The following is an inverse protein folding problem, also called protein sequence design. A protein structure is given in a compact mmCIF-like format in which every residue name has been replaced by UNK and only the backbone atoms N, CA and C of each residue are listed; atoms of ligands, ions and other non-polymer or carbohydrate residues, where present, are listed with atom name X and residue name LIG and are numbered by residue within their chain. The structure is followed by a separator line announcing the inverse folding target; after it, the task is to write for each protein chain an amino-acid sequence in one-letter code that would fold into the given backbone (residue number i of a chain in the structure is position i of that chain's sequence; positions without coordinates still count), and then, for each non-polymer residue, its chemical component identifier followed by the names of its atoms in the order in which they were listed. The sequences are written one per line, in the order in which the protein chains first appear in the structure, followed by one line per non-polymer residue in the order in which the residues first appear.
data_IF_965272040733
#
_entry.id   IF_965272040733
#
_cell.length_a   1.000
_cell.length_b   1.000
_cell.length_c   1.000
_cell.angle_alpha   90.00
_cell.angle_beta   90.00
_cell.angle_gamma   90.00
#
_symmetry.space_group_name_H-M   'P 1'
#
loop_
_entity.id
_entity.type
_entity.pdbx_description
1 polymer ?
#
# COMPACT_ATOMS: atom_id res chain seq x y z
N UNK A 1 40.08 13.30 -27.19
CA UNK A 1 38.43 12.56 -27.40
C UNK A 1 38.07 12.54 -26.46
N UNK A 2 37.13 13.24 -25.42
CA UNK A 2 36.34 13.09 -24.33
C UNK A 2 34.52 12.25 -25.04
N UNK A 3 34.89 11.08 -24.48
CA UNK A 3 33.92 10.22 -24.94
C UNK A 3 33.23 10.51 -23.49
N UNK A 4 32.91 11.23 -22.64
CA UNK A 4 31.40 11.17 -21.79
C UNK A 4 30.03 10.44 -22.22
N UNK A 5 30.26 9.03 -21.49
CA UNK A 5 28.72 8.43 -21.52
C UNK A 5 27.74 9.90 -21.49
N UNK A 6 27.15 10.40 -22.05
CA UNK A 6 25.53 10.59 -21.61
C UNK A 6 24.67 9.64 -21.57
N UNK A 7 24.86 9.18 -20.07
CA UNK A 7 23.67 8.01 -19.85
C UNK A 7 22.23 8.66 -20.86
N UNK A 8 22.20 7.33 -21.83
CA UNK A 8 20.86 8.11 -22.48
C UNK A 8 19.80 8.18 -21.44
N UNK A 9 18.86 9.02 -22.13
CA UNK A 9 17.67 9.59 -21.29
C UNK A 9 16.99 8.56 -20.86
N UNK A 10 16.81 7.37 -21.64
CA UNK A 10 16.05 6.17 -20.89
C UNK A 10 16.72 5.26 -19.98
N UNK A 11 18.34 5.62 -19.73
CA UNK A 11 18.59 5.44 -18.14
C UNK A 11 18.32 5.60 -17.36
N UNK A 12 17.27 6.46 -17.04
CA UNK A 12 17.16 7.51 -16.39
C UNK A 12 15.39 6.71 -15.87
N UNK A 13 14.80 6.24 -16.73
CA UNK A 13 13.25 5.41 -16.47
C UNK A 13 12.99 4.15 -15.95
N UNK A 14 13.07 3.65 -14.99
CA UNK A 14 13.33 2.71 -14.17
C UNK A 14 12.12 1.82 -14.17
N UNK A 15 12.04 0.70 -15.20
CA UNK A 15 10.83 -0.31 -15.50
C UNK A 15 10.58 -0.52 -13.97
N UNK A 16 9.24 -1.69 -13.54
CA UNK A 16 8.37 -2.02 -13.24
C UNK A 16 8.20 -1.27 -12.13
N UNK A 17 8.79 0.52 -12.19
CA UNK A 17 8.24 1.29 -11.16
C UNK A 17 7.42 1.97 -11.30
N UNK A 18 6.38 2.86 -10.00
CA UNK A 18 5.22 3.76 -10.37
C UNK A 18 5.67 4.99 -10.55
N UNK A 19 4.98 5.68 -11.56
CA UNK A 19 5.29 7.08 -11.74
C UNK A 19 3.63 7.36 -11.46
N UNK A 20 3.92 8.79 -11.49
CA UNK A 20 2.63 9.58 -11.10
C UNK A 20 2.90 10.90 -12.58
N UNK A 21 1.81 10.80 -13.36
CA UNK A 21 1.72 11.81 -13.97
C UNK A 21 1.34 13.21 -13.47
N UNK A 22 1.44 14.36 -14.05
CA UNK A 22 1.03 15.69 -13.77
C UNK A 22 0.01 16.03 -13.11
N UNK A 23 -1.12 15.71 -14.00
CA UNK A 23 -2.34 15.22 -13.45
C UNK A 23 -3.25 14.62 -12.43
N UNK A 24 -1.98 13.72 -11.84
CA UNK A 24 -2.78 13.46 -10.60
C UNK A 24 -2.71 11.75 -10.84
N UNK A 25 -3.02 10.87 -11.94
CA UNK A 25 -2.96 9.57 -12.10
C UNK A 25 -1.56 8.66 -11.98
N UNK A 26 -1.87 7.95 -11.38
CA UNK A 26 -0.65 6.79 -11.13
C UNK A 26 -0.55 5.92 -12.38
N UNK A 27 0.68 5.17 -12.74
CA UNK A 27 0.92 4.04 -14.07
C UNK A 27 2.13 3.85 -13.33
N UNK A 28 1.68 2.16 -14.08
CA UNK A 28 3.52 1.29 -13.70
C UNK A 28 4.07 1.48 -15.28
N UNK A 29 5.69 1.60 -15.21
CA UNK A 29 6.21 1.26 -16.38
C UNK A 29 6.89 0.06 -16.53
N UNK A 30 6.06 -0.43 -17.75
CA UNK A 30 6.38 -2.22 -17.94
C UNK A 30 8.16 -1.95 -18.77
N UNK A 31 8.10 -1.41 -19.75
CA UNK A 31 9.36 -1.54 -20.62
C UNK A 31 9.61 -0.20 -21.17
N UNK A 32 11.12 0.32 -21.73
CA UNK A 32 11.06 1.02 -22.73
C UNK A 32 11.11 0.04 -23.83
N UNK A 33 11.02 0.89 -25.36
CA UNK A 33 11.11 -0.16 -26.43
C UNK A 33 11.71 0.75 -27.34
N UNK A 34 12.05 -0.03 -28.47
CA UNK A 34 12.05 1.09 -29.89
C UNK A 34 11.14 0.63 -30.82
N UNK A 35 10.33 1.58 -31.17
CA UNK A 35 9.74 1.62 -32.82
C UNK A 35 10.25 1.26 -33.94
N UNK A 36 9.78 0.20 -34.73
CA UNK A 36 10.43 -0.65 -35.81
C UNK A 36 10.71 0.50 -36.73
N UNK A 37 9.77 0.78 -36.82
CA UNK A 37 9.60 1.92 -37.82
C UNK A 37 10.99 3.74 -37.71
N UNK A 38 11.06 4.29 -36.83
CA UNK A 38 11.76 4.91 -36.52
C UNK A 38 12.95 4.66 -35.47
N UNK A 39 12.89 3.25 -34.99
CA UNK A 39 14.03 3.43 -34.01
C UNK A 39 14.03 4.43 -32.55
N UNK A 40 12.73 5.37 -32.77
CA UNK A 40 12.26 6.04 -31.18
C UNK A 40 12.45 4.86 -30.40
N UNK A 41 12.91 5.56 -29.03
CA UNK A 41 12.67 4.61 -27.60
C UNK A 41 11.21 5.46 -27.31
N UNK A 42 10.33 4.33 -26.67
CA UNK A 42 9.30 4.82 -26.22
C UNK A 42 8.87 3.87 -24.75
N UNK A 43 8.03 4.84 -23.85
CA UNK A 43 8.14 4.04 -22.55
C UNK A 43 6.22 3.08 -23.05
N UNK A 44 6.90 2.08 -22.50
CA UNK A 44 5.56 1.40 -22.63
C UNK A 44 5.06 0.97 -21.09
N UNK A 45 3.61 1.56 -20.68
CA UNK A 45 2.62 2.03 -19.27
C UNK A 45 1.71 1.57 -19.81
N UNK A 46 1.48 1.37 -17.86
CA UNK A 46 -0.28 0.86 -18.12
C UNK A 46 -0.74 1.65 -16.23
N UNK A 47 -2.06 2.03 -16.89
CA UNK A 47 -2.93 3.06 -15.84
C UNK A 47 -3.38 1.83 -14.94
N UNK A 48 -2.51 2.49 -13.47
CA UNK A 48 -3.35 1.34 -12.12
C UNK A 48 -4.81 1.51 -11.99
N UNK A 49 -5.60 2.77 -12.12
CA UNK A 49 -6.70 2.57 -12.13
C UNK A 49 -7.43 2.24 -13.23
N UNK A 50 -7.35 2.26 -14.14
CA UNK A 50 -8.43 1.30 -15.56
C UNK A 50 -7.63 0.32 -16.06
N UNK A 51 -6.20 0.32 -15.92
CA UNK A 51 -5.91 -1.15 -16.61
C UNK A 51 -5.07 -0.97 -18.05
N UNK A 52 -5.41 0.10 -18.65
CA UNK A 52 -5.30 0.44 -20.12
C UNK A 52 -3.48 0.59 -19.89
N UNK A 53 -3.08 0.13 -20.99
CA UNK A 53 -1.87 0.46 -21.35
C UNK A 53 -1.62 1.29 -22.20
N UNK A 54 -0.49 1.66 -22.23
CA UNK A 54 -0.40 3.09 -23.35
C UNK A 54 1.02 2.97 -23.87
N UNK A 55 1.25 3.63 -24.90
CA UNK A 55 2.65 4.27 -25.50
C UNK A 55 2.95 5.26 -25.33
N UNK A 56 4.59 5.76 -25.47
CA UNK A 56 4.63 7.56 -25.83
C UNK A 56 6.18 7.63 -25.56
N UNK A 57 6.55 8.39 -26.38
CA UNK A 57 8.26 8.79 -26.89
C UNK A 57 8.57 8.95 -25.08
N UNK A 58 10.02 8.78 -25.61
CA UNK A 58 11.00 8.95 -24.13
C UNK A 58 11.27 10.65 -23.35
N UNK A 59 11.17 11.32 -24.65
CA UNK A 59 11.70 12.61 -24.95
C UNK A 59 10.22 13.15 -24.16
N UNK A 60 9.19 13.06 -24.47
CA UNK A 60 7.86 13.32 -24.14
C UNK A 60 7.45 12.54 -23.01
N UNK A 61 7.99 11.72 -21.97
CA UNK A 61 7.62 10.99 -21.05
C UNK A 61 8.30 11.98 -19.91
N UNK A 62 9.45 12.67 -19.87
CA UNK A 62 10.53 13.22 -19.54
C UNK A 62 10.55 14.66 -19.77
N UNK A 63 9.60 15.01 -20.30
CA UNK A 63 9.58 16.86 -20.24
C UNK A 63 8.70 16.97 -18.85
N UNK A 64 9.14 18.18 -19.25
CA UNK A 64 8.79 19.43 -18.03
C UNK A 64 7.11 19.69 -18.41
N UNK A 65 6.59 19.62 -17.21
CA UNK A 65 4.81 20.37 -17.19
C UNK A 65 4.97 21.27 -17.95
N UNK A 66 3.90 21.70 -19.29
CA UNK A 66 3.95 22.72 -19.59
C UNK A 66 3.46 24.04 -19.05
N UNK A 67 3.88 25.37 -18.71
CA UNK A 67 3.05 26.07 -17.98
C UNK A 67 2.04 26.80 -18.19
N UNK A 68 1.41 26.38 -19.12
CA UNK A 68 -0.28 26.67 -19.95
C UNK A 68 -0.60 25.37 -19.24
N UNK A 69 -0.49 24.42 -18.55
CA UNK A 69 -1.36 23.13 -18.03
C UNK A 69 -1.59 23.60 -16.68
N UNK A 70 -2.59 23.11 -16.30
CA UNK A 70 -3.23 22.61 -15.03
C UNK A 70 -2.39 21.98 -14.09
N UNK A 71 -1.71 22.36 -13.17
CA UNK A 71 -0.63 21.48 -12.98
C UNK A 71 -1.23 21.09 -11.34
N UNK A 72 -2.38 19.48 -10.41
CA UNK A 72 -2.44 20.33 -9.43
C UNK A 72 -1.59 19.78 -8.42
N UNK A 73 -0.65 18.41 -8.97
CA UNK A 73 0.42 17.92 -8.72
C UNK A 73 1.33 18.53 -7.52
N UNK A 74 1.43 20.11 -8.82
CA UNK A 74 2.92 20.82 -8.60
C UNK A 74 4.37 19.96 -8.51
N UNK A 75 4.24 18.77 -9.74
CA UNK A 75 5.15 18.34 -10.14
C UNK A 75 6.17 18.94 -11.29
N UNK A 76 7.51 19.26 -11.25
CA UNK A 76 8.27 19.55 -11.91
C UNK A 76 7.95 18.87 -13.88
N UNK A 77 8.16 17.35 -14.35
CA UNK A 77 8.51 16.42 -15.27
C UNK A 77 6.62 16.15 -15.24
N UNK A 78 6.40 15.53 -16.22
CA UNK A 78 4.95 15.25 -17.06
C UNK A 78 5.10 13.88 -15.80
N UNK A 79 5.79 12.99 -15.90
CA UNK A 79 5.77 12.01 -15.11
C UNK A 79 6.78 11.90 -14.32
N UNK A 80 7.17 11.92 -12.71
CA UNK A 80 7.91 11.63 -11.71
C UNK A 80 7.30 9.91 -10.95
N UNK A 81 8.84 9.50 -11.08
CA UNK A 81 8.73 8.22 -10.31
C UNK A 81 8.33 8.72 -8.55
N UNK A 82 7.36 7.61 -8.35
CA UNK A 82 6.93 7.55 -6.84
C UNK A 82 8.04 6.89 -6.38
N UNK A 83 8.98 7.45 -5.37
CA UNK A 83 10.26 7.06 -4.95
C UNK A 83 9.53 6.50 -3.41
N UNK A 84 9.06 6.80 -2.70
CA UNK A 84 7.95 6.12 -1.60
C UNK A 84 6.94 5.47 -1.48
N UNK A 85 6.66 4.57 -1.82
CA UNK A 85 5.34 3.66 -1.73
C UNK A 85 4.51 3.35 -0.56
N UNK A 86 5.70 3.27 0.59
CA UNK A 86 4.84 3.03 1.60
C UNK A 86 3.17 3.88 1.69
N UNK A 87 3.49 5.16 1.32
CA UNK A 87 2.23 5.79 1.60
C UNK A 87 1.07 5.45 0.74
N UNK A 88 1.34 4.54 -0.33
CA UNK A 88 0.16 4.27 -1.19
C UNK A 88 -0.79 2.98 -1.01
N UNK A 89 -0.48 2.91 0.14
CA UNK A 89 -1.39 1.69 0.45
C UNK A 89 -2.94 2.21 0.70
N UNK A 90 -3.11 3.24 0.94
CA UNK A 90 -4.28 4.26 1.08
C UNK A 90 -5.45 4.39 -0.25
N UNK A 91 -4.37 4.21 -1.05
CA UNK A 91 -5.24 4.59 -2.42
C UNK A 91 -6.00 3.30 -3.37
N UNK A 92 -5.57 1.89 -3.01
CA UNK A 92 -5.74 0.61 -3.33
C UNK A 92 -6.89 0.60 -2.05
N UNK A 93 -8.48 0.00 -2.03
CA UNK A 93 -9.44 -0.14 -1.02
C UNK A 93 -8.48 -1.39 -0.38
N UNK A 94 -9.09 -1.65 0.78
CA UNK A 94 -8.42 -2.85 1.95
C UNK A 94 -9.11 -4.13 1.40
N UNK A 95 -9.97 -3.86 0.61
CA UNK A 95 -10.34 -5.28 -0.19
C UNK A 95 -9.61 -5.73 -1.50
N UNK A 96 -9.27 -4.51 -2.84
CA UNK A 96 -8.44 -4.48 -3.66
C UNK A 96 -7.10 -4.78 -3.52
N UNK A 97 -6.24 -4.75 -2.12
CA UNK A 97 -4.97 -4.60 -1.38
C UNK A 97 -5.44 -6.20 -1.54
N UNK A 98 -5.94 -6.88 -0.78
CA UNK A 98 -5.89 -7.96 -0.03
C UNK A 98 -6.16 -8.84 -1.69
N UNK A 99 -7.13 -8.22 -2.01
CA UNK A 99 -7.24 -9.91 -3.41
C UNK A 99 -6.07 -9.67 -3.76
N UNK A 100 -4.98 -8.71 -4.20
CA UNK A 100 -4.23 -8.70 -4.96
C UNK A 100 -3.21 -9.82 -4.63
N UNK A 101 -2.86 -9.38 -3.05
CA UNK A 101 -1.68 -10.10 -2.29
C UNK A 101 -2.42 -11.83 -2.42
N UNK A 102 -3.73 -11.51 -2.85
CA UNK A 102 -4.07 -13.14 -2.18
C UNK A 102 -3.42 -14.20 -3.61
N UNK A 103 -3.34 -13.61 -4.43
CA UNK A 103 -3.40 -14.14 -6.31
C UNK A 103 -1.81 -14.27 -6.54
N UNK A 104 -1.03 -13.58 -5.62
CA UNK A 104 0.38 -13.68 -5.60
C UNK A 104 1.36 -15.22 -5.39
N UNK A 105 2.07 -16.18 -6.09
CA UNK A 105 3.19 -16.87 -5.69
C UNK A 105 3.53 -16.96 -4.19
N UNK A 106 4.19 -15.89 -4.23
CA UNK A 106 4.62 -15.52 -2.89
C UNK A 106 3.67 -14.97 -2.03
N UNK A 107 2.40 -14.87 -1.71
CA UNK A 107 1.21 -14.67 -1.51
C UNK A 107 1.55 -14.63 0.35
N UNK A 108 1.67 -13.51 1.16
CA UNK A 108 1.95 -13.25 2.64
C UNK A 108 0.69 -13.79 3.48
N UNK A 109 -0.58 -14.15 2.79
CA UNK A 109 -1.61 -15.08 2.87
C UNK A 109 -1.49 -16.27 2.92
N UNK A 110 -0.72 -16.60 2.26
CA UNK A 110 -0.56 -18.55 1.38
C UNK A 110 -0.81 -19.01 2.80
N UNK A 111 -1.21 -19.60 3.51
CA UNK A 111 -1.42 -20.55 4.73
C UNK A 111 -1.28 -19.89 6.14
N UNK A 112 -1.78 -18.71 5.64
CA UNK A 112 -2.73 -17.41 6.82
C UNK A 112 -4.11 -17.64 6.09
N UNK A 113 -4.73 -18.15 7.01
CA UNK A 113 -6.53 -18.67 7.09
C UNK A 113 -7.27 -16.96 6.72
N UNK A 114 -7.29 -17.16 5.34
CA UNK A 114 -7.87 -15.32 4.72
C UNK A 114 -9.04 -15.09 6.29
N UNK A 115 -9.01 -13.85 6.21
CA UNK A 115 -9.43 -13.29 7.21
C UNK A 115 -11.01 -12.92 6.93
N UNK A 116 -11.18 -13.23 5.38
CA UNK A 116 -12.29 -12.68 5.21
C UNK A 116 -13.67 -14.02 5.02
N UNK A 117 -13.23 -15.36 5.29
CA UNK A 117 -13.89 -16.53 5.51
C UNK A 117 -14.67 -16.34 7.23
N UNK A 118 -15.61 -15.42 7.18
CA UNK A 118 -16.53 -15.37 8.32
C UNK A 118 -16.94 -16.58 8.69
N UNK A 119 -17.31 -18.11 7.64
CA UNK A 119 -17.01 -19.30 7.50
C UNK A 119 -16.75 -20.03 9.34
N UNK A 120 -15.37 -19.35 9.27
CA UNK A 120 -14.55 -20.31 10.77
C UNK A 120 -14.70 -19.52 11.22
N UNK A 121 -14.89 -17.98 11.58
CA UNK A 121 -15.16 -17.36 13.03
C UNK A 121 -16.38 -17.98 14.14
N UNK A 122 -16.45 -18.97 15.01
CA UNK A 122 -17.52 -19.29 15.75
C UNK A 122 -17.42 -18.59 17.01
N UNK A 123 -16.62 -17.36 17.50
CA UNK A 123 -16.99 -16.62 18.40
C UNK A 123 -16.13 -15.58 18.25
N UNK A 124 -16.63 -13.75 18.49
CA UNK A 124 -15.85 -12.74 18.87
C UNK A 124 -16.55 -12.26 19.85
N UNK A 125 -15.14 -12.06 20.38
CA UNK A 125 -15.27 -10.84 22.48
C UNK A 125 -14.58 -10.09 21.74
N UNK A 126 -15.31 -8.62 22.98
CA UNK A 126 -14.61 -7.41 22.93
C UNK A 126 -14.20 -7.37 24.34
N UNK A 127 -13.02 -7.09 24.06
CA UNK A 127 -12.37 -7.13 25.59
C UNK A 127 -11.69 -5.84 26.04
N UNK A 128 -12.37 -4.84 27.64
CA UNK A 128 -12.01 -4.00 27.68
C UNK A 128 -10.92 -4.30 28.65
N UNK A 129 -9.44 -3.37 28.35
CA UNK A 129 -8.29 -3.39 29.00
C UNK A 129 -7.26 -2.62 28.81
N UNK A 130 -6.21 -2.63 29.09
CA UNK A 130 -5.21 -1.90 28.91
C UNK A 130 -4.03 -2.38 28.32
N UNK A 131 -2.71 -1.64 27.62
CA UNK A 131 -1.89 -2.01 27.32
C UNK A 131 -1.10 -1.91 28.33
N UNK A 132 -0.06 -2.83 28.63
CA UNK A 132 0.99 -2.65 29.67
C UNK A 132 2.52 -2.98 29.33
N UNK A 133 3.59 -2.26 29.12
CA UNK A 133 4.77 -2.33 28.99
C UNK A 133 5.55 -2.93 30.39
N UNK A 134 6.05 -4.28 29.83
CA UNK A 134 6.77 -5.47 30.60
C UNK A 134 8.24 -5.03 29.96
N UNK A 135 9.30 -4.55 30.63
CA UNK A 135 10.78 -4.68 30.09
C UNK A 135 11.30 -6.20 30.74
N UNK A 136 11.85 -6.46 29.46
CA UNK A 136 12.67 -7.86 29.80
C UNK A 136 13.84 -7.35 30.18
N UNK A 137 14.64 -6.50 29.76
CA UNK A 137 16.06 -6.46 29.82
C UNK A 137 15.90 -4.21 29.32
N UNK A 138 17.30 -3.92 29.27
CA UNK A 138 17.18 -2.35 28.87
C UNK A 138 17.38 -2.28 27.60
N UNK A 139 16.63 -2.85 26.32
CA UNK A 139 16.78 -2.67 25.02
C UNK A 139 15.31 -3.58 24.60
N UNK A 140 14.59 -4.26 24.95
CA UNK A 140 14.03 -5.10 25.07
C UNK A 140 12.47 -4.91 25.43
N UNK A 141 11.46 -4.62 25.20
CA UNK A 141 10.44 -4.52 25.88
C UNK A 141 9.07 -4.79 25.31
N UNK A 142 8.35 -5.69 26.48
CA UNK A 142 6.94 -6.62 25.46
C UNK A 142 5.47 -5.84 26.02
N UNK A 143 5.16 -5.29 24.97
CA UNK A 143 3.69 -4.54 25.58
C UNK A 143 2.56 -5.91 25.23
N UNK A 144 2.19 -5.62 26.34
CA UNK A 144 0.84 -6.87 26.73
C UNK A 144 -0.12 -6.33 26.98
N UNK A 145 -1.48 -6.60 27.03
CA UNK A 145 -2.99 -6.60 27.21
C UNK A 145 -3.41 -7.26 28.28
N UNK A 146 -3.65 -6.10 29.33
CA UNK A 146 -4.26 -7.05 30.44
C UNK A 146 -5.91 -6.45 30.43
N UNK A 147 -6.31 -7.61 30.23
CA UNK A 147 -7.83 -7.72 30.38
C UNK A 147 -9.08 -7.52 31.59
N UNK A 148 -9.63 -6.41 31.48
CA UNK A 148 -10.28 -6.45 32.83
C UNK A 148 -12.13 -7.00 32.52
N UNK A 149 -12.42 -7.34 31.19
CA UNK A 149 -13.45 -7.59 31.26
C UNK A 149 -13.68 -8.35 29.74
N UNK A 150 -14.38 -8.66 29.46
CA UNK A 150 -14.91 -9.29 28.35
C UNK A 150 -16.20 -9.26 27.72
N UNK A 151 -16.99 -8.94 26.80
CA UNK A 151 -18.14 -8.73 26.18
C UNK A 151 -18.24 -9.56 24.66
N UNK A 152 -19.29 -9.88 24.43
CA UNK A 152 -19.80 -10.97 23.10
C UNK A 152 -20.45 -9.78 22.06
N UNK A 153 -20.71 -8.52 22.82
CA UNK A 153 -21.08 -7.49 21.60
C UNK A 153 -20.10 -5.85 22.13
N UNK A 154 -20.00 -5.19 20.75
CA UNK A 154 -19.33 -4.35 20.72
C UNK A 154 -19.79 -3.12 21.72
N UNK A 155 -21.59 -2.65 21.67
CA UNK A 155 -21.97 -2.08 22.28
C UNK A 155 -21.96 -2.14 23.81
N UNK A 156 -22.24 -3.50 24.30
CA UNK A 156 -22.15 -3.89 26.16
C UNK A 156 -20.48 -3.66 26.53
N UNK A 157 -19.63 -3.77 25.70
CA UNK A 157 -17.95 -3.22 25.80
C UNK A 157 -18.15 -1.70 26.05
N UNK A 158 -19.11 -1.01 25.17
CA UNK A 158 -18.96 0.07 25.31
C UNK A 158 -19.17 0.69 26.28
N UNK A 159 -20.58 0.42 26.88
CA UNK A 159 -21.13 1.05 28.01
C UNK A 159 -20.50 0.25 29.40
N UNK A 160 -19.92 -0.39 29.11
CA UNK A 160 -18.97 -0.78 30.59
C UNK A 160 -17.72 -0.13 30.58
N UNK A 161 -16.68 0.49 29.54
CA UNK A 161 -16.12 0.85 29.38
C UNK A 161 -16.41 2.50 29.69
N UNK A 162 -17.08 2.88 29.43
CA UNK A 162 -17.79 4.46 29.33
C UNK A 162 -18.36 4.31 31.61
N UNK A 163 -18.57 2.98 31.96
CA UNK A 163 -18.78 2.88 32.99
C UNK A 163 -18.02 3.44 34.41
N UNK A 164 -16.53 2.42 33.54
CA UNK A 164 -15.13 2.68 33.88
C UNK A 164 -14.88 4.08 34.50
N UNK A 165 -14.99 4.94 33.60
CA UNK A 165 -14.71 6.30 33.63
C UNK A 165 -13.18 6.36 33.30
N UNK A 166 -12.16 5.05 33.21
CA UNK A 166 -11.02 5.44 32.75
C UNK A 166 -10.57 5.43 31.99
N UNK A 167 -9.15 6.56 31.74
CA UNK A 167 -8.76 6.62 30.18
C UNK A 167 -7.78 6.00 30.01
N UNK A 168 -6.97 4.98 30.58
CA UNK A 168 -6.28 4.35 30.55
C UNK A 168 -6.58 3.05 29.68
N UNK A 169 -7.95 2.94 30.20
CA UNK A 169 -8.74 1.37 29.30
C UNK A 169 -9.01 1.78 27.63
N UNK A 170 -9.05 0.75 27.44
CA UNK A 170 -9.67 0.64 25.78
C UNK A 170 -10.08 -0.56 25.26
N UNK A 171 -10.98 -1.16 24.26
CA UNK A 171 -11.63 -2.01 23.60
C UNK A 171 -10.93 -2.88 22.76
N UNK A 172 -10.29 -4.28 23.26
CA UNK A 172 -9.67 -4.33 21.46
C UNK A 172 -10.50 -5.87 21.25
N UNK A 173 -10.56 -6.24 19.87
CA UNK A 173 -11.66 -7.26 19.36
C UNK A 173 -10.65 -8.73 19.10
N UNK A 174 -11.34 -9.75 19.81
CA UNK A 174 -10.41 -11.06 20.14
C UNK A 174 -11.45 -11.85 19.23
N UNK A 175 -10.93 -12.61 18.59
CA UNK A 175 -11.59 -13.18 16.94
C UNK A 175 -11.44 -14.81 17.27
N UNK A 176 -11.94 -15.53 17.58
CA UNK A 176 -12.34 -17.31 17.68
C UNK A 176 -12.25 -17.81 16.34
N UNK A 177 -11.48 -18.84 16.18
CA UNK A 177 -11.61 -19.63 14.59
C UNK A 177 -10.53 -20.70 14.82
N UNK A 178 -11.77 -21.69 13.85
CA UNK A 178 -11.29 -22.86 14.29
C UNK A 178 -9.93 -23.12 12.92
N UNK A 179 -8.27 -23.33 13.58
CA UNK A 179 -7.29 -23.47 13.04
C UNK A 179 -7.31 -25.30 12.24
N UNK A 180 -7.80 -24.73 10.95
CA UNK A 180 -7.29 -26.74 10.19
C UNK A 180 -5.61 -26.61 10.59
N UNK A 181 -5.16 -27.98 10.58
CA UNK A 181 -3.83 -28.06 11.39
C UNK A 181 -3.45 -28.95 9.77
#
# INVERSE_FOLDING_TARGET
MFNSYLASFSDQIRTANIYRHFKGGYYIVHSVAKTEETGEEVVVYQSLETGQIWTRPVSSFNERVPADKENPTGQFHRFERVVEFENQLHLISTENLVAELEKRNDNPFAGVMSVTDNSKVWRTDYLVGKYVDYFIDSENTVRDFEIETSHFTFKDALKRLEKLGRSDLTIVKKVFMDVDF
#
